data_IF_165813199622
#
_entry.id   IF_165813199622
#
_cell.length_a   1.000
_cell.length_b   1.000
_cell.length_c   1.000
_cell.angle_alpha   90.00
_cell.angle_beta   90.00
_cell.angle_gamma   90.00
#
_symmetry.space_group_name_H-M   'P 1'
#
loop_
_entity.id
_entity.type
_entity.pdbx_description
1 polymer ?
#
# COMPACT_ATOMS: atom_id res chain seq x y z
N UNK A 1 -8.47 30.87 -27.84
CA UNK A 1 -8.40 30.65 -26.96
C UNK A 1 -9.44 29.13 -26.86
N UNK A 2 -10.37 29.28 -27.82
CA UNK A 2 -11.66 28.07 -28.01
C UNK A 2 -10.45 26.82 -28.26
N UNK A 3 -9.78 26.90 -29.31
CA UNK A 3 -8.57 25.64 -29.89
C UNK A 3 -7.95 25.40 -28.88
N UNK A 4 -6.62 26.00 -27.79
CA UNK A 4 -6.28 25.73 -26.79
C UNK A 4 -7.23 24.72 -25.34
N UNK A 5 -7.94 25.69 -25.40
CA UNK A 5 -9.09 24.81 -24.53
C UNK A 5 -9.75 23.12 -25.10
N UNK A 6 -10.24 23.42 -26.15
CA UNK A 6 -10.48 21.98 -26.86
C UNK A 6 -9.35 21.10 -26.82
N UNK A 7 -7.92 21.57 -27.00
CA UNK A 7 -6.52 20.78 -26.63
C UNK A 7 -6.42 19.99 -25.22
N UNK A 8 -6.43 20.87 -24.15
CA UNK A 8 -6.46 20.76 -22.85
C UNK A 8 -7.43 19.63 -22.05
N UNK A 9 -8.68 19.76 -22.86
CA UNK A 9 -9.45 18.51 -22.56
C UNK A 9 -9.68 17.48 -23.68
N UNK A 10 -8.82 16.81 -24.84
CA UNK A 10 -8.41 15.83 -25.68
C UNK A 10 -7.60 15.21 -24.89
N UNK A 11 -6.52 16.13 -23.92
CA UNK A 11 -5.15 15.48 -23.50
C UNK A 11 -5.42 15.10 -21.74
N UNK A 12 -6.40 15.73 -21.13
CA UNK A 12 -6.78 15.49 -20.12
C UNK A 12 -7.79 13.91 -20.04
N UNK A 13 -8.55 14.09 -21.07
CA UNK A 13 -9.68 13.26 -21.38
C UNK A 13 -8.80 11.51 -21.69
N UNK A 14 -7.33 11.79 -22.58
CA UNK A 14 -6.86 10.55 -23.00
C UNK A 14 -5.78 9.85 -21.99
N UNK A 15 -5.31 11.02 -20.63
CA UNK A 15 -4.69 10.50 -19.70
C UNK A 15 -5.22 10.01 -18.44
N UNK A 16 -6.62 10.36 -19.06
CA UNK A 16 -8.00 9.90 -18.09
C UNK A 16 -8.23 8.44 -17.84
N UNK A 17 -8.52 8.09 -19.63
CA UNK A 17 -8.44 6.94 -19.97
C UNK A 17 -7.56 6.09 -19.71
N UNK A 18 -6.07 6.49 -20.43
CA UNK A 18 -5.02 5.67 -19.86
C UNK A 18 -4.70 5.22 -18.33
N UNK A 19 -5.15 6.13 -17.10
CA UNK A 19 -5.10 6.14 -15.69
C UNK A 19 -6.69 4.81 -15.57
N UNK A 20 -7.46 4.65 -16.24
CA UNK A 20 -8.05 3.58 -15.95
C UNK A 20 -8.06 2.54 -16.38
N UNK A 21 -7.51 2.67 -17.97
CA UNK A 21 -7.19 1.07 -18.43
C UNK A 21 -5.71 0.62 -17.80
N UNK A 22 -5.15 1.20 -17.29
CA UNK A 22 -3.85 0.97 -16.62
C UNK A 22 -4.82 0.32 -14.63
N UNK A 23 -5.49 1.11 -14.32
CA UNK A 23 -6.24 0.47 -13.34
C UNK A 23 -7.03 -0.56 -13.20
N UNK A 24 -7.60 -0.64 -14.45
CA UNK A 24 -8.04 -2.32 -14.66
C UNK A 24 -7.59 -3.65 -15.49
N UNK A 25 -6.08 -2.73 -15.64
CA UNK A 25 -5.42 -3.73 -16.19
C UNK A 25 -4.81 -4.61 -15.02
N UNK A 26 -4.19 -3.48 -14.05
CA UNK A 26 -3.76 -4.39 -12.56
C UNK A 26 -5.05 -5.02 -12.02
N UNK A 27 -5.81 -4.53 -11.61
CA UNK A 27 -7.22 -5.23 -11.29
C UNK A 27 -6.90 -6.52 -12.01
N UNK A 28 -7.75 -6.99 -13.16
CA UNK A 28 -7.65 -8.14 -13.90
C UNK A 28 -6.06 -8.95 -13.78
N UNK A 29 -4.99 -8.26 -13.51
CA UNK A 29 -3.72 -9.15 -13.38
C UNK A 29 -3.43 -9.74 -11.71
N UNK A 30 -4.30 -8.63 -11.18
CA UNK A 30 -3.81 -8.83 -9.33
C UNK A 30 -5.36 -9.89 -9.43
N UNK A 31 -6.55 -10.09 -10.07
CA UNK A 31 -7.28 -11.34 -9.77
C UNK A 31 -6.87 -12.36 -10.34
N UNK A 32 -6.39 -12.44 -11.73
CA UNK A 32 -5.64 -13.37 -12.09
C UNK A 32 -4.41 -14.42 -11.38
N UNK A 33 -3.47 -13.44 -10.42
CA UNK A 33 -2.68 -13.46 -9.62
C UNK A 33 -3.13 -14.21 -7.98
N UNK A 34 -4.38 -13.80 -8.06
CA UNK A 34 -4.96 -14.45 -6.84
C UNK A 34 -5.58 -15.50 -7.01
N UNK A 35 -6.10 -15.67 -8.09
CA UNK A 35 -6.90 -17.42 -8.56
C UNK A 35 -5.52 -18.11 -8.51
N UNK A 36 -4.46 -17.77 -8.77
CA UNK A 36 -3.31 -18.97 -9.12
C UNK A 36 -2.81 -19.62 -6.91
N UNK A 37 -3.06 -18.26 -6.45
CA UNK A 37 -1.88 -18.25 -5.39
C UNK A 37 -3.34 -17.96 -4.11
N UNK A 38 -4.38 -18.11 -3.98
CA UNK A 38 -4.98 -17.29 -3.00
C UNK A 38 -4.71 -18.73 -1.67
N UNK A 39 -4.68 -19.78 -1.88
CA UNK A 39 -3.94 -20.26 -0.96
C UNK A 39 -2.86 -20.45 -0.16
N UNK A 40 -1.89 -19.39 -0.75
CA UNK A 40 -0.46 -19.17 -0.39
C UNK A 40 -0.55 -17.72 0.14
N UNK A 41 -0.91 -17.13 1.49
CA UNK A 41 -0.93 -15.91 2.08
C UNK A 41 0.49 -15.12 2.07
N UNK A 42 1.34 -16.29 1.96
CA UNK A 42 2.97 -15.84 1.75
C UNK A 42 3.15 -14.93 0.98
N UNK A 43 2.85 -15.80 -0.53
CA UNK A 43 3.08 -15.23 -1.47
C UNK A 43 2.74 -13.69 -1.90
N UNK A 44 1.18 -13.83 -1.58
CA UNK A 44 0.38 -12.68 -1.59
C UNK A 44 0.76 -11.56 -0.89
N UNK A 45 1.28 -12.00 0.29
CA UNK A 45 1.85 -10.47 1.13
C UNK A 45 2.96 -10.38 0.67
N UNK A 46 4.47 -11.20 0.46
CA UNK A 46 4.90 -10.79 -0.73
C UNK A 46 5.09 -9.78 -1.57
N UNK A 47 3.74 -9.98 -2.32
CA UNK A 47 3.67 -9.14 -3.62
C UNK A 47 2.56 -7.69 -3.26
N UNK A 48 2.01 -7.46 -2.24
CA UNK A 48 1.66 -6.73 -1.91
C UNK A 48 3.04 -5.56 -1.02
N UNK A 49 3.62 -5.98 -0.43
CA UNK A 49 4.85 -5.52 0.13
C UNK A 49 5.57 -4.66 -1.24
N UNK A 50 5.80 -5.65 -2.24
CA UNK A 50 6.80 -4.96 -3.59
C UNK A 50 5.33 -3.56 -4.15
N UNK A 51 4.05 -3.88 -4.16
CA UNK A 51 3.54 -2.66 -4.72
C UNK A 51 3.50 -1.85 -3.80
N UNK A 52 3.79 -1.74 -2.34
CA UNK A 52 3.68 -1.05 -1.56
C UNK A 52 5.29 -0.17 -1.64
N UNK A 53 6.13 -0.84 -1.60
CA UNK A 53 7.72 -0.66 -1.93
C UNK A 53 7.61 0.40 -3.49
N UNK A 54 6.75 -0.10 -4.40
CA UNK A 54 6.89 0.59 -6.03
C UNK A 54 5.52 1.68 -5.83
N UNK A 55 4.77 1.42 -4.93
CA UNK A 55 3.93 3.01 -4.38
C UNK A 55 4.60 4.03 -3.91
N UNK A 56 5.19 3.88 -2.94
CA UNK A 56 6.25 4.22 -2.04
C UNK A 56 7.09 5.34 -3.12
N UNK A 57 8.21 4.40 -3.56
CA UNK A 57 8.39 5.05 -4.56
C UNK A 57 8.08 6.15 -5.98
N UNK A 58 7.17 5.12 -6.13
CA UNK A 58 6.62 6.66 -7.08
C UNK A 58 6.31 8.15 -6.55
N UNK A 59 6.23 7.81 -5.21
CA UNK A 59 5.53 8.85 -4.25
C UNK A 59 6.63 10.18 -4.45
N UNK A 60 7.98 9.44 -3.98
CA UNK A 60 9.36 9.94 -3.89
C UNK A 60 9.52 10.76 -5.71
N UNK A 61 9.34 10.10 -6.23
CA UNK A 61 9.26 10.01 -7.88
C UNK A 61 8.58 11.55 -8.13
N UNK A 62 7.21 11.55 -7.49
CA UNK A 62 6.20 12.58 -7.64
C UNK A 62 7.14 13.67 -6.53
N UNK A 63 7.60 13.27 -6.19
CA UNK A 63 8.08 15.16 -5.07
C UNK A 63 9.51 15.27 -5.51
N UNK A 64 9.90 14.38 -6.01
CA UNK A 64 11.75 14.81 -7.09
C UNK A 64 11.40 15.76 -8.30
N UNK A 65 10.28 14.87 -9.00
CA UNK A 65 10.03 16.02 -9.87
C UNK A 65 8.95 17.43 -9.32
N UNK A 66 8.76 17.68 -8.42
CA UNK A 66 8.44 18.70 -7.72
C UNK A 66 6.81 18.66 -8.26
N UNK A 67 6.33 17.50 -8.38
CA UNK A 67 4.80 17.73 -8.35
C UNK A 67 3.92 17.61 -6.86
N UNK A 68 4.65 16.76 -6.05
CA UNK A 68 4.38 16.75 -4.84
C UNK A 68 5.14 17.72 -3.75
N UNK A 69 4.74 18.61 -2.96
CA UNK A 69 5.07 19.23 -1.62
C UNK A 69 5.64 18.00 -0.73
N UNK A 70 6.41 18.85 0.27
CA UNK A 70 7.18 17.72 1.11
C UNK A 70 6.21 17.58 1.89
N UNK A 71 5.14 18.38 2.27
CA UNK A 71 4.23 17.76 3.92
C UNK A 71 3.67 16.74 2.69
N UNK A 72 2.86 16.55 1.96
CA UNK A 72 2.18 15.54 0.74
C UNK A 72 2.96 14.20 1.06
N UNK A 73 4.46 14.52 0.70
CA UNK A 73 5.34 13.30 0.85
C UNK A 73 5.33 12.55 2.79
N UNK A 74 5.54 13.30 3.12
CA UNK A 74 5.64 13.44 4.86
C UNK A 74 4.07 12.48 5.04
N UNK A 75 3.24 12.63 4.87
CA UNK A 75 1.91 12.18 5.50
C UNK A 75 1.70 11.11 4.31
N UNK A 76 2.22 10.94 3.44
CA UNK A 76 2.02 9.78 2.01
C UNK A 76 2.92 8.75 2.57
N UNK A 77 4.00 9.23 3.44
CA UNK A 77 5.42 8.13 3.91
C UNK A 77 4.75 7.36 4.91
N UNK A 78 4.14 8.64 6.01
CA UNK A 78 3.58 8.47 7.23
C UNK A 78 2.34 7.26 6.91
N UNK A 79 1.36 7.45 6.12
CA UNK A 79 0.23 6.29 5.29
C UNK A 79 0.39 4.79 4.68
N UNK A 80 1.89 5.33 4.12
CA UNK A 80 2.36 3.80 3.33
C UNK A 80 3.03 3.05 4.45
N UNK A 81 3.94 3.34 5.22
CA UNK A 81 4.47 3.25 6.57
C UNK A 81 3.90 2.54 7.71
N UNK A 82 2.89 3.08 8.21
CA UNK A 82 2.26 2.92 9.90
C UNK A 82 0.59 2.66 8.60
N UNK A 83 0.40 2.92 8.04
CA UNK A 83 -1.17 2.06 7.40
C UNK A 83 -0.66 1.01 6.40
N UNK A 84 -0.42 1.47 5.66
CA UNK A 84 -0.61 0.40 4.49
C UNK A 84 0.93 -0.81 5.10
N UNK A 85 2.15 -0.46 5.42
CA UNK A 85 2.96 -1.62 6.02
C UNK A 85 2.06 -3.09 6.70
N UNK A 86 1.79 -1.66 8.16
CA UNK A 86 0.90 -2.53 8.94
C UNK A 86 -0.29 -3.68 8.35
N UNK A 87 -0.99 -2.99 7.46
CA UNK A 87 -2.05 -3.71 7.10
C UNK A 87 -1.50 -5.00 6.24
N UNK A 88 -0.27 -4.84 5.66
CA UNK A 88 0.26 -6.04 4.58
C UNK A 88 0.92 -6.94 5.75
N UNK A 89 1.68 -6.23 6.57
CA UNK A 89 1.82 -7.23 8.13
C UNK A 89 0.97 -8.64 8.51
N UNK A 90 -0.38 -7.71 8.55
CA UNK A 90 -1.58 -8.58 9.40
C UNK A 90 -2.43 -9.44 8.48
N UNK A 91 -1.75 -9.19 7.10
CA UNK A 91 -2.80 -9.93 6.21
C UNK A 91 -2.55 -11.10 6.23
N UNK A 92 -3.52 -12.43 6.43
CA UNK A 92 -4.51 -12.36 5.79
C UNK A 92 -5.34 -12.20 7.18
N UNK A 93 -5.33 -11.60 8.18
CA UNK A 93 -6.37 -11.09 9.19
C UNK A 93 -6.93 -10.37 8.72
N UNK A 94 -8.79 -11.03 8.71
CA UNK A 94 -9.79 -9.94 8.79
C UNK A 94 -10.27 -9.34 9.96
N UNK A 95 -10.43 -8.02 9.61
CA UNK A 95 -10.13 -7.23 10.67
C UNK A 95 -11.67 -6.70 10.97
N UNK A 96 -12.59 -6.07 11.81
CA UNK A 96 -13.65 -5.81 12.23
C UNK A 96 -13.31 -4.15 11.29
N UNK A 97 -14.30 -3.69 10.56
CA UNK A 97 -14.49 -1.80 10.48
C UNK A 97 -14.15 -1.19 11.52
N UNK A 98 -14.76 -1.39 12.35
CA UNK A 98 -15.26 -0.91 13.35
C UNK A 98 -14.08 -1.18 14.35
N UNK A 99 -12.90 -1.62 13.91
CA UNK A 99 -11.70 -1.80 14.79
C UNK A 99 -10.80 -0.84 14.70
N UNK A 100 -10.08 -0.27 16.07
CA UNK A 100 -9.07 1.15 16.06
C UNK A 100 -8.38 0.84 14.35
N UNK A 101 -7.51 -0.39 14.17
CA UNK A 101 -7.36 -0.29 12.79
C UNK A 101 -7.84 -0.29 11.82
N UNK A 102 -9.07 -0.61 11.39
CA UNK A 102 -9.64 0.55 9.85
C UNK A 102 -10.29 1.37 10.45
N UNK A 103 -10.11 2.31 11.82
CA UNK A 103 -10.71 3.26 11.69
C UNK A 103 -9.37 4.80 11.25
N UNK A 104 -7.98 3.46 11.76
CA UNK A 104 -6.62 4.51 11.23
C UNK A 104 -6.23 4.15 10.00
N UNK A 105 -6.84 2.73 9.30
CA UNK A 105 -6.61 2.73 7.47
C UNK A 105 -7.10 4.25 7.11
N UNK A 106 -8.92 3.89 7.49
CA UNK A 106 -9.25 5.06 6.64
C UNK A 106 -9.15 6.81 7.02
N UNK A 107 -8.76 6.82 8.31
CA UNK A 107 -8.11 8.37 8.63
C UNK A 107 -6.67 8.47 7.88
N UNK A 108 -5.89 7.84 7.64
CA UNK A 108 -4.76 8.11 6.86
C UNK A 108 -4.79 7.76 5.57
N UNK A 109 -6.09 6.95 5.23
CA UNK A 109 -6.72 7.41 3.32
C UNK A 109 -6.87 8.79 3.43
N UNK A 110 -7.89 9.04 3.84
CA UNK A 110 -8.38 10.36 3.90
C UNK A 110 -7.47 11.64 4.03
N UNK A 111 -6.20 11.19 5.00
CA UNK A 111 -5.45 12.35 5.21
C UNK A 111 -4.38 12.65 3.90
N UNK A 112 -3.87 11.32 3.61
CA UNK A 112 -3.11 11.01 2.23
C UNK A 112 -4.20 12.02 0.78
N UNK A 113 -5.32 11.47 1.16
CA UNK A 113 -6.13 12.26 -0.14
C UNK A 113 -6.06 13.28 -0.13
N UNK A 114 -6.26 14.02 0.98
CA UNK A 114 -6.32 15.19 1.37
C UNK A 114 -4.87 16.06 1.14
N UNK A 115 -3.89 15.51 1.28
CA UNK A 115 -2.40 16.17 1.02
C UNK A 115 -2.29 15.99 -0.18
N UNK A 116 -2.39 15.28 -1.44
CA UNK A 116 -2.86 15.20 -2.82
C UNK A 116 -3.38 16.45 -3.46
N UNK A 117 -4.59 16.50 -2.73
CA UNK A 117 -5.50 17.81 -3.06
C UNK A 117 -4.93 19.03 -2.83
N UNK A 118 -4.33 19.48 -1.15
CA UNK A 118 -3.66 20.33 -1.08
C UNK A 118 -1.87 20.83 -0.97
N UNK A 119 -2.01 19.96 -1.60
CA UNK A 119 -0.12 20.24 -1.92
C UNK A 119 0.38 20.36 -3.24
N UNK A 120 -0.51 20.56 -4.02
CA UNK A 120 -0.09 20.37 -5.63
C UNK A 120 -0.21 21.84 -5.61
N UNK A 121 1.10 21.91 -6.36
CA UNK A 121 1.85 23.77 -7.14
C UNK A 121 0.69 24.44 -7.78
N UNK A 122 -0.01 23.33 -9.05
CA UNK A 122 -0.99 23.67 -10.21
C UNK A 122 -2.02 23.08 -10.26
N UNK A 123 -2.71 22.90 -9.12
CA UNK A 123 -4.21 22.40 -9.40
C UNK A 123 -4.51 21.99 -10.73
N UNK A 124 -4.86 23.19 -11.32
CA UNK A 124 -5.30 23.39 -12.77
C UNK A 124 -4.70 22.42 -13.96
N UNK A 125 -3.32 22.77 -13.94
CA UNK A 125 -2.55 21.89 -14.83
C UNK A 125 -2.64 20.73 -14.67
N UNK A 126 -2.67 20.08 -13.29
CA UNK A 126 -1.54 18.84 -12.80
C UNK A 126 -3.42 18.15 -12.44
N UNK A 127 -4.19 18.75 -12.68
CA UNK A 127 -5.34 18.00 -12.20
C UNK A 127 -5.64 16.67 -12.62
N UNK A 128 -5.49 16.26 -13.97
CA UNK A 128 -5.83 14.78 -14.24
C UNK A 128 -4.10 14.28 -13.69
N UNK A 129 -3.26 14.14 -13.73
CA UNK A 129 -2.04 13.61 -13.03
C UNK A 129 -2.12 13.33 -11.64
N UNK A 130 -3.48 14.40 -10.71
CA UNK A 130 -3.79 14.07 -9.54
C UNK A 130 -4.68 13.37 -9.60
N UNK A 131 -5.79 12.86 -10.75
CA UNK A 131 -6.25 11.61 -10.40
C UNK A 131 -6.20 10.40 -10.52
N UNK A 132 -5.04 10.84 -11.40
CA UNK A 132 -4.03 9.53 -11.39
C UNK A 132 -3.21 8.91 -10.45
N UNK A 133 -3.22 9.73 -9.81
CA UNK A 133 -2.74 9.33 -8.52
C UNK A 133 -2.85 8.67 -7.45
N UNK A 134 -4.46 9.49 -7.39
CA UNK A 134 -5.27 9.33 -6.11
C UNK A 134 -6.32 8.04 -6.86
N UNK A 135 -6.30 7.53 -7.90
CA UNK A 135 -6.93 6.65 -8.11
C UNK A 135 -5.80 5.12 -8.28
N UNK A 136 -4.97 5.35 -8.42
CA UNK A 136 -4.18 4.49 -8.94
C UNK A 136 -3.26 4.03 -7.83
N UNK A 137 -2.25 5.49 -6.92
CA UNK A 137 -1.67 5.07 -5.66
C UNK A 137 -2.05 4.96 -4.31
N UNK A 138 -3.17 6.19 -4.21
CA UNK A 138 -3.97 6.23 -3.36
C UNK A 138 -4.84 5.03 -2.85
N UNK A 139 -5.91 4.69 -4.04
CA UNK A 139 -6.97 4.10 -3.84
C UNK A 139 -6.90 2.41 -4.34
N UNK A 140 -5.64 2.25 -5.03
CA UNK A 140 -5.19 0.88 -5.59
C UNK A 140 -4.74 0.17 -5.03
N UNK A 141 -3.58 0.50 -3.97
CA UNK A 141 -3.44 -0.60 -2.99
C UNK A 141 -4.73 -0.81 -1.89
N UNK A 142 -5.46 -0.39 -1.60
CA UNK A 142 -6.66 -0.35 -0.95
C UNK A 142 -7.24 -1.50 -1.38
N UNK A 143 -7.83 -1.08 -2.51
CA UNK A 143 -8.26 -1.85 -3.28
C UNK A 143 -7.86 -3.40 -3.57
N UNK A 144 -6.46 -3.29 -4.17
CA UNK A 144 -6.26 -4.35 -3.98
C UNK A 144 -5.76 -5.70 -2.72
N UNK A 145 -5.51 -4.81 -2.01
CA UNK A 145 -6.00 -5.69 -0.42
C UNK A 145 -6.91 -6.11 -0.01
N UNK A 146 -8.35 -5.27 -0.74
CA UNK A 146 -9.34 -5.65 -0.29
C UNK A 146 -9.86 -7.07 -1.04
N UNK A 147 -9.35 -7.11 -2.13
CA UNK A 147 -9.67 -8.38 -3.08
C UNK A 147 -8.86 -9.29 -2.68
N UNK A 148 -7.96 -9.69 -1.65
CA UNK A 148 -6.95 -10.47 -1.56
C UNK A 148 -7.61 -10.92 0.17
N UNK A 149 -8.76 -10.38 0.17
CA UNK A 149 -9.02 -11.06 1.39
C UNK A 149 -9.89 -12.25 1.09
N UNK A 150 -9.22 -13.31 1.74
CA UNK A 150 -10.01 -14.80 1.90
C UNK A 150 -11.35 -14.72 2.33
N UNK A 151 -12.00 -15.64 0.99
CA UNK A 151 -13.33 -15.66 1.26
C UNK A 151 -14.07 -16.79 2.73
N UNK A 152 -13.34 -17.58 2.74
CA UNK A 152 -13.67 -18.60 3.83
C UNK A 152 -13.47 -17.81 4.61
N UNK A 153 -14.51 -17.97 5.71
CA UNK A 153 -14.15 -17.54 7.73
C UNK A 153 -13.23 -18.31 7.78
N UNK A 154 -12.99 -20.09 7.24
CA UNK A 154 -11.87 -20.88 7.94
C UNK A 154 -10.53 -20.16 7.78
N UNK A 155 -10.19 -20.10 6.56
CA UNK A 155 -8.47 -19.13 6.53
C UNK A 155 -8.46 -18.07 7.46
N UNK A 156 -9.15 -17.23 7.42
CA UNK A 156 -9.67 -15.76 8.27
C UNK A 156 -9.07 -16.27 9.73
N UNK A 157 -9.75 -17.41 10.05
CA UNK A 157 -9.57 -18.03 12.15
C UNK A 157 -8.07 -18.30 12.11
N UNK A 158 -7.58 -18.78 11.22
CA UNK A 158 -6.38 -19.44 11.65
C UNK A 158 -4.93 -19.02 12.22
N UNK A 159 -4.88 -17.69 12.29
CA UNK A 159 -3.49 -16.75 12.47
C UNK A 159 -4.44 -15.81 13.69
N UNK A 160 -4.09 -16.70 14.80
CA UNK A 160 -4.11 -16.18 16.19
C UNK A 160 -3.88 -14.65 16.70
N UNK A 161 -4.69 -14.13 17.34
CA UNK A 161 -4.51 -12.69 18.15
C UNK A 161 -2.88 -12.21 18.55
N UNK A 162 -2.06 -13.12 18.05
CA UNK A 162 -0.81 -12.81 18.56
C UNK A 162 -0.14 -11.97 17.50
N UNK A 163 -0.70 -11.76 16.46
CA UNK A 163 -0.33 -10.79 15.51
C UNK A 163 -0.97 -9.37 15.22
N UNK A 164 -2.16 -9.20 16.42
CA UNK A 164 -3.32 -7.78 16.34
C UNK A 164 -2.25 -7.00 16.86
N UNK A 165 -1.04 -7.04 17.08
CA UNK A 165 -0.35 -5.93 17.72
C UNK A 165 0.12 -5.11 16.90
N UNK A 166 -0.54 -3.56 17.31
CA UNK A 166 0.37 -2.56 15.82
C UNK A 166 2.01 -2.88 15.80
N UNK A 167 1.84 -2.21 14.55
CA UNK A 167 3.50 -2.06 14.57
C UNK A 167 4.12 -0.98 15.25
N UNK A 168 3.77 -0.23 15.62
CA UNK A 168 4.82 1.42 16.07
C UNK A 168 4.84 0.14 17.96
N UNK A 169 3.84 -0.08 18.59
CA UNK A 169 3.86 -1.13 19.73
C UNK A 169 5.27 -2.42 19.79
N UNK A 170 4.78 -2.71 18.38
CA UNK A 170 5.74 -4.03 18.26
C UNK A 170 7.24 -3.60 18.45
N UNK A 171 7.35 -2.61 17.29
CA UNK A 171 9.24 -1.15 17.23
C UNK A 171 9.00 -1.21 18.49
N UNK A 172 8.19 -0.41 19.85
CA UNK A 172 8.49 0.08 20.64
C UNK A 172 8.74 -1.16 21.60
N UNK A 173 8.31 -2.08 21.22
CA UNK A 173 8.69 -3.49 22.67
C UNK A 173 9.79 -3.65 22.16
N UNK A 174 10.17 -3.68 21.12
CA UNK A 174 11.52 -4.06 20.15
C UNK A 174 12.74 -3.67 20.69
N UNK A 175 12.37 -1.52 20.49
CA UNK A 175 13.28 -1.29 21.25
C UNK A 175 13.80 -0.86 23.11
N UNK A 176 12.37 -1.55 23.79
CA UNK A 176 12.67 -1.26 25.22
C UNK A 176 12.75 -2.64 25.97
N UNK A 177 12.24 -3.84 24.83
CA UNK A 177 12.17 -5.30 25.79
C UNK A 177 13.35 -6.07 25.05
N UNK A 178 14.55 -6.46 25.99
CA UNK A 178 15.82 -6.98 25.47
C UNK A 178 15.18 -8.78 25.05
N UNK A 179 14.25 -8.96 25.65
CA UNK A 179 13.61 -10.89 25.35
C UNK A 179 13.21 -10.57 24.01
N UNK A 180 12.42 -9.97 23.67
CA UNK A 180 11.88 -9.40 22.13
C UNK A 180 12.98 -9.24 21.07
N UNK A 181 13.91 -8.20 21.73
CA UNK A 181 14.99 -8.17 20.61
C UNK A 181 16.01 -9.46 20.26
N UNK A 182 16.22 -10.42 21.24
CA UNK A 182 16.75 -11.46 21.80
C UNK A 182 15.95 -12.56 20.24
N UNK A 183 14.98 -13.00 20.57
CA UNK A 183 13.59 -13.48 19.90
C UNK A 183 13.80 -13.46 18.61
N UNK A 184 13.63 -12.00 18.09
CA UNK A 184 13.66 -11.79 16.62
C UNK A 184 15.17 -11.88 16.11
N UNK A 185 15.87 -12.03 16.88
CA UNK A 185 17.17 -11.63 16.09
C UNK A 185 17.62 -13.04 16.15
N UNK A 186 17.33 -13.54 17.05
CA UNK A 186 17.15 -15.60 16.44
C UNK A 186 16.63 -15.92 15.60
N UNK A 187 15.15 -15.12 15.16
CA UNK A 187 14.25 -15.62 14.41
C UNK A 187 15.33 -15.06 12.57
N UNK A 188 15.60 -13.98 13.09
CA UNK A 188 16.57 -13.10 12.01
C UNK A 188 17.67 -14.23 11.07
N UNK A 189 18.05 -14.42 12.19
CA UNK A 189 19.61 -15.80 12.32
C UNK A 189 19.21 -17.23 11.51
N UNK A 190 18.26 -17.79 11.93
CA UNK A 190 17.67 -18.96 11.43
C UNK A 190 16.73 -18.79 10.11
N UNK A 191 16.58 -17.88 9.57
CA UNK A 191 15.49 -16.98 8.34
C UNK A 191 16.93 -16.89 7.68
N UNK A 192 18.11 -16.26 7.91
CA UNK A 192 19.10 -16.25 7.36
C UNK A 192 20.05 -17.26 6.54
N UNK A 193 19.92 -18.64 7.56
CA UNK A 193 20.83 -19.57 7.68
C UNK A 193 19.76 -20.80 6.71
N UNK A 194 18.82 -20.88 6.86
CA UNK A 194 17.74 -21.75 5.90
C UNK A 194 17.91 -21.18 4.84
N UNK A 195 18.01 -19.70 4.53
CA UNK A 195 17.94 -18.95 2.85
C UNK A 195 19.30 -19.51 2.16
N UNK A 196 20.60 -19.23 2.91
CA UNK A 196 21.57 -19.55 2.51
C UNK A 196 22.02 -21.02 2.17
N UNK A 197 21.33 -22.20 3.30
CA UNK A 197 21.64 -23.87 3.03
C UNK A 197 21.00 -23.98 1.22
N UNK A 198 19.35 -23.15 1.27
CA UNK A 198 18.66 -23.66 0.26
C UNK A 198 19.28 -23.35 -1.09
N UNK A 199 20.83 -21.52 -1.42
CA UNK A 199 21.41 -21.70 -2.24
C UNK A 199 22.68 -22.49 -2.17
N UNK A 200 22.71 -23.13 -1.34
CA UNK A 200 24.58 -23.96 -1.56
C UNK A 200 24.08 -25.10 -1.92
N UNK A 201 22.87 -25.39 -2.43
CA UNK A 201 22.33 -26.75 -2.73
C UNK A 201 22.04 -26.74 -4.63
#
# INVERSE_FOLDING_TARGET
RAMVAALVSVHALGALLLALALLAGIVYAWGSYLDRHEHEPARIRAALLLILAGASAAELGLCACGLAGWVTLLVAATANVWGGLDAVLRFPAAHDTESFFGFKQIGLLIAKSVAYCCGLKDFRRDFVALLAVLLVDTWGLPVLYAMAFPMDPAEQVAKDEADNVDLLVRLWRLGTCSAERRACARACRTWWYRRLACASE
#
